data_IF_733332396294
#
_entry.id   IF_733332396294
#
_cell.length_a   1.000
_cell.length_b   1.000
_cell.length_c   1.000
_cell.angle_alpha   90.00
_cell.angle_beta   90.00
_cell.angle_gamma   90.00
#
_symmetry.space_group_name_H-M   'P 1'
#
loop_
_entity.id
_entity.type
_entity.pdbx_description
1 polymer ?
#
# COMPACT_ATOMS: atom_id res chain seq x y z
N UNK A 1 2.16 17.59 -12.57
CA UNK A 1 1.01 17.19 -12.48
C UNK A 1 1.09 15.47 -12.40
N UNK A 2 0.70 14.76 -13.70
CA UNK A 2 0.91 13.32 -13.48
C UNK A 2 2.05 12.42 -12.57
N UNK A 3 3.06 12.99 -13.45
CA UNK A 3 4.18 12.52 -12.73
C UNK A 3 4.15 12.78 -10.97
N UNK A 4 4.12 13.72 -10.77
CA UNK A 4 4.21 13.97 -9.03
C UNK A 4 3.11 13.10 -8.48
N UNK A 5 1.87 13.07 -8.51
CA UNK A 5 0.94 12.35 -8.94
C UNK A 5 1.20 10.81 -8.52
N UNK A 6 2.20 10.17 -9.32
CA UNK A 6 2.54 8.90 -9.23
C UNK A 6 3.53 8.84 -8.55
N UNK A 7 4.51 9.51 -8.22
CA UNK A 7 5.41 9.48 -7.45
C UNK A 7 4.78 9.50 -5.92
N UNK A 8 3.94 10.60 -5.56
CA UNK A 8 2.97 10.41 -4.01
C UNK A 8 2.32 9.76 -3.94
N UNK A 9 1.52 9.06 -4.66
CA UNK A 9 0.77 7.62 -5.07
C UNK A 9 2.12 6.72 -4.55
N UNK A 10 2.83 6.63 -5.20
CA UNK A 10 3.95 5.64 -5.03
C UNK A 10 4.58 5.37 -3.58
N UNK A 11 4.87 6.72 -3.05
CA UNK A 11 5.23 7.05 -1.69
C UNK A 11 3.90 6.33 -0.65
N UNK A 12 2.59 6.48 -0.74
CA UNK A 12 1.37 6.17 0.13
C UNK A 12 1.55 4.84 0.28
N UNK A 13 1.48 4.20 -1.39
CA UNK A 13 1.24 2.85 -1.38
C UNK A 13 2.53 2.09 -0.82
N UNK A 14 4.01 2.07 -0.55
CA UNK A 14 5.41 1.76 -0.14
C UNK A 14 5.29 2.05 1.55
N UNK A 15 4.58 2.97 1.94
CA UNK A 15 4.27 3.41 3.30
C UNK A 15 3.18 2.24 3.74
N UNK A 16 1.87 2.35 3.31
CA UNK A 16 1.06 1.17 3.47
C UNK A 16 1.23 -0.14 3.74
N UNK A 17 1.98 -0.73 2.92
CA UNK A 17 3.20 -1.71 2.59
C UNK A 17 3.87 -2.06 4.17
N UNK A 18 4.31 -1.41 4.19
CA UNK A 18 5.27 -1.21 5.33
C UNK A 18 4.47 -1.41 6.89
N UNK A 19 3.64 -0.41 6.65
CA UNK A 19 2.32 -0.64 7.92
C UNK A 19 2.08 -1.85 8.12
N UNK A 20 1.53 -2.77 6.60
CA UNK A 20 0.49 -3.98 6.79
C UNK A 20 1.64 -4.91 7.39
N UNK A 21 2.81 -5.01 6.60
CA UNK A 21 4.45 -6.32 6.88
C UNK A 21 4.39 -5.89 8.57
N UNK A 22 4.54 -4.53 9.47
CA UNK A 22 4.73 -4.44 10.64
C UNK A 22 3.65 -5.17 11.24
N UNK A 23 2.52 -4.60 11.12
CA UNK A 23 1.20 -4.91 12.37
C UNK A 23 1.29 -6.59 11.64
N UNK A 24 1.63 -7.46 10.35
CA UNK A 24 1.74 -9.00 10.53
C UNK A 24 2.36 -9.33 10.94
N UNK A 25 4.44 -8.71 11.29
CA UNK A 25 5.05 -9.07 12.07
C UNK A 25 4.85 -8.76 13.52
N UNK A 26 4.29 -8.27 14.05
CA UNK A 26 3.92 -7.61 15.43
C UNK A 26 2.78 -8.77 15.86
N UNK A 27 1.78 -8.81 15.29
CA UNK A 27 0.38 -9.76 15.51
C UNK A 27 1.09 -11.38 15.41
N UNK A 28 1.97 -12.04 14.37
CA UNK A 28 2.02 -13.55 13.41
C UNK A 28 3.44 -14.11 14.47
N UNK A 29 4.21 -12.95 14.64
CA UNK A 29 5.94 -12.84 15.11
C UNK A 29 5.80 -12.95 16.23
N UNK A 30 5.51 -11.99 16.75
CA UNK A 30 5.84 -11.00 18.12
C UNK A 30 4.45 -11.81 19.17
N UNK A 31 3.74 -11.89 18.65
CA UNK A 31 2.42 -12.92 19.54
C UNK A 31 2.09 -11.74 19.90
N UNK A 32 1.80 -10.41 19.56
CA UNK A 32 0.84 -9.19 19.93
C UNK A 32 -0.22 -9.41 20.71
N UNK A 33 -1.18 -9.19 21.51
CA UNK A 33 -2.10 -9.37 22.12
C UNK A 33 -3.35 -8.43 21.59
N UNK A 34 -2.65 -7.32 21.97
CA UNK A 34 -3.12 -6.39 21.89
C UNK A 34 -3.77 -6.12 20.54
N UNK A 35 -2.93 -6.71 19.40
CA UNK A 35 -3.23 -6.08 17.91
C UNK A 35 -4.17 -7.02 17.73
N UNK A 36 -5.19 -6.43 17.63
CA UNK A 36 -6.25 -7.04 16.34
C UNK A 36 -6.42 -7.76 15.27
N UNK A 37 -6.39 -9.02 14.67
CA UNK A 37 -6.10 -9.38 13.15
C UNK A 37 -6.98 -8.22 12.43
N UNK A 38 -8.10 -7.87 12.67
CA UNK A 38 -8.91 -6.78 11.71
C UNK A 38 -8.21 -6.02 11.39
N UNK A 39 -6.84 -4.88 12.27
CA UNK A 39 -6.43 -3.85 11.48
C UNK A 39 -5.67 -4.27 10.67
N UNK A 40 -4.86 -5.51 10.72
CA UNK A 40 -3.82 -6.20 9.46
C UNK A 40 -4.70 -6.43 8.29
N UNK A 41 -6.00 -6.73 8.39
CA UNK A 41 -6.58 -7.37 6.91
C UNK A 41 -7.14 -5.66 6.39
N UNK A 42 -7.41 -5.03 7.30
CA UNK A 42 -7.86 -3.68 6.75
C UNK A 42 -6.53 -2.64 6.21
N UNK A 43 -5.85 -2.63 6.69
CA UNK A 43 -4.42 -2.22 6.18
C UNK A 43 -4.14 -3.10 4.55
N UNK A 44 -4.05 -4.52 4.77
CA UNK A 44 -3.61 -5.48 3.55
C UNK A 44 -4.88 -4.78 2.32
N UNK A 45 -6.29 -4.82 2.32
CA UNK A 45 -6.86 -4.07 1.56
C UNK A 45 -6.49 -2.67 1.15
N UNK A 46 -6.46 -1.78 2.15
CA UNK A 46 -5.73 -0.51 1.54
C UNK A 46 -4.75 -0.59 0.85
N UNK A 47 -3.91 -0.98 1.00
CA UNK A 47 -2.24 -1.29 0.40
C UNK A 47 -2.84 -1.84 -1.04
N UNK A 48 -3.45 -3.39 -1.10
CA UNK A 48 -3.71 -3.77 -2.17
C UNK A 48 -4.79 -2.75 -3.06
N UNK A 49 -5.21 -1.86 -2.95
CA UNK A 49 -6.27 -1.12 -3.72
C UNK A 49 -5.15 0.23 -4.02
N UNK A 50 -4.54 1.06 -3.31
CA UNK A 50 -3.66 1.87 -3.34
C UNK A 50 -2.51 1.39 -4.58
N UNK A 51 -1.85 0.04 -4.43
CA UNK A 51 -1.04 -0.53 -5.24
C UNK A 51 -1.69 -0.70 -6.59
N UNK A 52 -3.06 -1.33 -6.69
CA UNK A 52 -3.52 -1.21 -7.78
C UNK A 52 -3.95 0.19 -8.55
N UNK A 53 -4.08 1.05 -8.19
CA UNK A 53 -4.46 2.61 -8.37
C UNK A 53 -3.13 2.90 -9.08
N UNK A 54 -2.04 2.90 -7.92
CA UNK A 54 -0.65 3.17 -8.20
C UNK A 54 -0.10 2.89 -9.71
N UNK A 55 -0.31 1.45 -9.74
CA UNK A 55 0.03 0.41 -11.15
C UNK A 55 -1.03 1.21 -12.49
N UNK A 56 -2.25 1.13 -12.24
CA UNK A 56 -3.47 1.78 -12.82
C UNK A 56 -2.05 3.53 -13.49
N UNK A 57 -2.21 3.79 -12.68
CA UNK A 57 -1.59 5.23 -12.79
C UNK A 57 -0.30 5.53 -13.94
N UNK A 58 0.74 4.50 -13.89
CA UNK A 58 1.97 4.04 -14.63
C UNK A 58 1.64 3.70 -15.81
N UNK A 59 0.84 2.87 -15.77
CA UNK A 59 0.20 2.15 -17.24
C UNK A 59 -0.33 3.10 -17.68
N UNK A 60 -1.27 4.35 -17.66
CA UNK A 60 -1.77 5.27 -18.28
C UNK A 60 -0.81 6.69 -18.19
N UNK A 61 -0.02 6.42 -17.62
CA UNK A 61 0.99 7.33 -18.57
C UNK A 61 1.88 7.20 -19.78
N UNK A 62 2.10 5.80 -19.18
CA UNK A 62 3.12 4.90 -20.27
C UNK A 62 2.03 5.03 -21.65
N UNK A 63 1.00 4.81 -21.92
CA UNK A 63 0.08 5.36 -23.53
C UNK A 63 0.04 6.17 -23.33
N UNK A 64 0.06 7.43 -22.68
CA UNK A 64 0.12 8.89 -22.98
C UNK A 64 1.02 9.75 -23.81
N UNK A 65 2.42 8.73 -23.13
CA UNK A 65 3.35 9.59 -23.59
C UNK A 65 4.41 8.63 -24.89
N UNK A 66 3.09 8.23 -25.08
CA UNK A 66 3.51 7.24 -26.61
C UNK A 66 2.92 7.92 -28.03
#
# INVERSE_FOLDING_TARGET
MLRELIEVMGICTYSLLCLTALLGLLKWKFAVSWIKPKYHFTLAVLTLTSASTHLTLILTHKALAK
#
